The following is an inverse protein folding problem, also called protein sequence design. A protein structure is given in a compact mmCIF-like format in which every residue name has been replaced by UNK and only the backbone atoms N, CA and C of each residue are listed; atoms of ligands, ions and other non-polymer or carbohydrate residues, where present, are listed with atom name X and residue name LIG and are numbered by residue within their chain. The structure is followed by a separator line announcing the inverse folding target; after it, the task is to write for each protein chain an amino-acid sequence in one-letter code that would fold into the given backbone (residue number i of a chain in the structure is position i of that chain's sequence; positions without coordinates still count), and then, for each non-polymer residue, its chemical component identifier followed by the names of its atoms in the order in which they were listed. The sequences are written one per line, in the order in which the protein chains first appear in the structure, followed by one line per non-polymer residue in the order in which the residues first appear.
data_IF_740894906730
#
_entry.id   IF_740894906730
#
_cell.length_a   1.000
_cell.length_b   1.000
_cell.length_c   1.000
_cell.angle_alpha   90.00
_cell.angle_beta   90.00
_cell.angle_gamma   90.00
#
_symmetry.space_group_name_H-M   'P 1'
#
loop_
_entity.id
_entity.type
_entity.pdbx_description
1 polymer ?
#
# COMPACT_ATOMS: atom_id res chain seq x y z
N UNK A 1 2.41 -8.41 15.14
CA UNK A 1 2.45 -8.74 13.50
C UNK A 1 2.40 -7.43 12.50
N UNK A 2 3.22 -7.45 11.56
CA UNK A 2 3.67 -6.21 10.96
C UNK A 2 2.76 -5.76 9.79
N UNK A 3 1.65 -4.99 9.18
CA UNK A 3 1.29 -5.22 8.32
C UNK A 3 2.15 -4.82 7.20
N UNK A 4 2.13 -5.66 6.11
CA UNK A 4 2.85 -4.69 4.94
C UNK A 4 1.52 -4.27 3.93
N UNK A 5 2.29 -3.25 3.47
CA UNK A 5 1.11 -2.39 2.95
C UNK A 5 1.66 -1.84 1.67
N UNK A 6 1.03 -2.15 0.35
CA UNK A 6 1.30 -1.45 -0.81
C UNK A 6 0.36 -0.29 -1.13
N UNK A 7 0.57 1.05 -0.74
CA UNK A 7 0.04 2.42 -1.78
C UNK A 7 -0.03 2.83 -3.17
N UNK A 8 -1.14 2.92 -3.22
CA UNK A 8 -1.39 3.36 -4.97
C UNK A 8 -0.87 4.59 -5.11
N UNK A 9 -0.11 4.57 -6.29
CA UNK A 9 0.31 5.79 -7.42
C UNK A 9 -0.79 7.28 -7.11
N UNK A 10 -1.61 7.59 -6.84
CA UNK A 10 -2.52 8.35 -5.78
C UNK A 10 -2.63 8.94 -4.47
N UNK A 11 -1.36 7.64 -3.56
CA UNK A 11 -1.66 8.08 -2.36
C UNK A 11 0.08 8.64 -2.44
N UNK A 12 -0.03 9.86 -1.51
CA UNK A 12 1.03 10.50 -1.37
C UNK A 12 2.15 9.97 -0.72
N UNK A 13 3.61 10.27 -0.98
CA UNK A 13 4.43 9.32 -0.44
C UNK A 13 4.44 9.12 1.02
N UNK A 14 3.77 10.97 1.40
CA UNK A 14 4.29 11.29 2.84
C UNK A 14 3.51 10.58 3.48
N UNK A 15 2.34 9.57 2.88
CA UNK A 15 1.94 9.02 3.91
C UNK A 15 2.28 7.15 4.41
N UNK A 16 3.09 7.21 3.22
CA UNK A 16 4.03 5.66 3.45
C UNK A 16 4.72 6.24 4.71
N UNK A 17 5.75 7.50 4.56
CA UNK A 17 6.35 7.49 5.89
C UNK A 17 5.80 8.07 7.37
N UNK A 18 4.66 8.15 7.13
CA UNK A 18 4.11 8.16 8.01
C UNK A 18 3.55 6.85 9.05
N UNK A 19 3.15 5.86 7.90
CA UNK A 19 2.74 4.77 8.37
C UNK A 19 4.04 3.80 8.74
N UNK A 20 5.36 4.38 7.96
CA UNK A 20 6.61 3.61 8.57
C UNK A 20 7.12 3.87 9.93
N UNK A 21 6.66 5.23 10.08
CA UNK A 21 6.91 6.15 11.67
C UNK A 21 6.48 5.26 12.72
N UNK A 22 5.50 4.60 12.40
CA UNK A 22 3.90 4.35 13.04
C UNK A 22 4.12 3.02 13.68
N UNK A 23 5.69 1.97 12.76
CA UNK A 23 5.99 0.73 12.52
C UNK A 23 5.41 0.00 11.08
N UNK A 24 4.50 0.72 10.73
CA UNK A 24 4.18 -0.44 9.82
C UNK A 24 4.96 -0.52 8.12
N UNK A 25 5.12 -1.63 7.71
CA UNK A 25 5.88 -2.03 6.61
C UNK A 25 5.61 -1.23 5.07
N UNK A 26 5.36 -0.20 4.43
CA UNK A 26 4.72 0.33 3.89
C UNK A 26 5.67 0.48 2.58
N UNK A 27 5.48 0.59 1.33
CA UNK A 27 5.88 0.82 0.00
C UNK A 27 5.02 1.27 -0.94
N UNK A 28 5.17 2.58 -1.82
CA UNK A 28 4.20 2.72 -2.64
C UNK A 28 4.56 2.49 -4.42
N UNK A 29 4.01 2.18 -4.72
CA UNK A 29 3.52 1.62 -6.59
C UNK A 29 5.04 2.54 -7.27
N UNK A 30 5.34 3.61 -6.41
CA UNK A 30 6.64 4.54 -7.03
C UNK A 30 7.96 3.86 -6.74
N UNK A 31 7.90 3.71 -5.18
CA UNK A 31 9.08 2.85 -4.77
C UNK A 31 9.35 0.90 -5.43
N UNK A 32 8.27 0.32 -6.11
CA UNK A 32 7.81 -0.75 -6.73
C UNK A 32 8.37 -0.58 -7.78
N UNK A 33 8.29 0.85 -8.44
CA UNK A 33 8.69 0.85 -10.02
C UNK A 33 7.42 0.31 -10.83
N UNK A 34 5.83 0.21 -10.41
CA UNK A 34 4.74 0.16 -11.18
C UNK A 34 3.88 1.00 -11.22
N UNK A 35 4.52 2.33 -11.53
CA UNK A 35 3.82 3.87 -11.95
C UNK A 35 3.59 3.55 -13.12
N UNK A 36 1.66 3.39 -13.47
CA UNK A 36 0.84 3.52 -14.31
C UNK A 36 0.90 2.46 -15.23
N UNK A 37 1.24 0.97 -13.68
CA UNK A 37 0.33 0.01 -14.16
C UNK A 37 -1.40 -0.18 -14.14
N UNK A 38 -1.99 -0.65 -14.59
CA UNK A 38 -3.41 -0.87 -14.03
C UNK A 38 -3.44 -1.43 -13.12
N UNK A 39 -4.85 -1.14 -12.27
CA UNK A 39 -5.02 -1.32 -11.17
C UNK A 39 -5.24 -2.45 -10.81
N UNK A 40 -5.67 -3.78 -11.92
CA UNK A 40 -5.44 -5.40 -11.51
C UNK A 40 -3.92 -5.79 -11.29
N UNK A 41 -3.11 -4.92 -11.88
CA UNK A 41 -1.78 -5.30 -12.18
C UNK A 41 -1.43 -4.53 -11.06
N UNK A 42 -1.33 -3.57 -10.24
CA UNK A 42 -0.90 -3.01 -9.30
C UNK A 42 -1.50 -4.01 -7.23
N UNK A 43 -2.82 -4.73 -7.96
CA UNK A 43 -3.63 -5.60 -7.25
C UNK A 43 -2.90 -7.43 -7.30
N UNK A 44 -2.38 -7.58 -8.21
CA UNK A 44 -1.95 -8.33 -8.31
C UNK A 44 -0.51 -8.72 -7.60
N UNK A 45 0.62 -7.87 -8.00
CA UNK A 45 1.60 -7.31 -7.25
C UNK A 45 1.29 -7.07 -6.27
N UNK A 46 0.31 -6.80 -5.26
CA UNK A 46 0.30 -5.91 -3.59
C UNK A 46 -0.36 -7.77 -3.34
N UNK A 47 -1.08 -8.82 -3.82
CA UNK A 47 -1.47 -10.06 -3.33
C UNK A 47 -0.32 -11.06 -3.58
N UNK A 48 0.79 -11.04 -4.09
CA UNK A 48 1.71 -12.00 -4.93
C UNK A 48 2.92 -11.55 -3.13
N UNK A 49 2.58 -10.11 -2.71
CA UNK A 49 3.76 -10.29 -1.83
C UNK A 49 3.02 -10.15 -0.02
N UNK A 50 1.58 -10.39 -0.15
CA UNK A 50 0.91 -10.41 1.07
C UNK A 50 0.73 -9.35 1.65
N UNK A 51 0.44 -7.93 0.60
CA UNK A 51 0.52 -6.83 1.11
C UNK A 51 -1.19 -6.32 0.98
N UNK A 52 -1.40 -5.97 1.75
CA UNK A 52 -2.82 -5.18 1.71
C UNK A 52 -2.56 -3.92 0.70
N UNK A 53 -3.64 -3.67 -0.29
CA UNK A 53 -3.59 -2.19 -1.02
C UNK A 53 -4.50 -0.95 0.07
N UNK A 54 -3.94 -0.26 0.20
CA UNK A 54 -4.32 1.14 0.49
C UNK A 54 -6.33 1.35 0.78
N UNK A 55 -6.81 1.29 -0.74
CA UNK A 55 -7.98 0.64 -0.57
C UNK A 55 -8.66 -0.21 0.27
N UNK A 56 -8.10 -1.38 0.08
CA UNK A 56 -8.22 -2.58 1.49
C UNK A 56 -8.36 -2.26 2.43
N UNK A 57 -7.10 -1.38 3.25
CA UNK A 57 -6.78 -0.74 4.46
C UNK A 57 -7.99 0.39 4.72
N UNK A 58 -7.85 1.17 4.17
CA UNK A 58 -9.12 1.96 4.10
C UNK A 58 -10.76 1.65 4.52
N UNK A 59 -10.99 0.39 3.85
CA UNK A 59 -12.00 -0.25 4.74
C UNK A 59 -11.98 -1.15 5.76
N UNK A 60 -10.73 -1.18 6.36
CA UNK A 60 -10.53 -1.87 7.39
C UNK A 60 -10.11 -1.23 8.58
N UNK A 61 -9.78 0.21 8.50
CA UNK A 61 -9.16 0.74 9.25
C UNK A 61 -10.63 1.88 9.58
N UNK A 62 -12.13 2.00 9.11
CA UNK A 62 -12.68 3.15 9.16
C UNK A 62 -14.12 2.09 10.01
N UNK A 63 -13.41 0.68 10.42
CA UNK A 63 -14.17 0.04 11.19
C UNK A 63 -13.73 -0.08 12.71
N UNK A 64 -12.76 0.92 13.32
CA UNK A 64 -12.58 0.20 14.64
C UNK A 64 -12.79 1.68 14.85
#
# INVERSE_FOLDING_TARGET
MFVKTYLDENISVVVAEILRSRGFEAVTTQEAGNKGLSDEQQLEFASDFNRFTADEMMNQIIYI
#
